data_IF_066554823612
#
_entry.id   IF_066554823612
#
_cell.length_a   1.000
_cell.length_b   1.000
_cell.length_c   1.000
_cell.angle_alpha   90.00
_cell.angle_beta   90.00
_cell.angle_gamma   90.00
#
_symmetry.space_group_name_H-M   'P 1'
#
loop_
_entity.id
_entity.type
_entity.pdbx_description
1 polymer ?
#
# COMPACT_ATOMS: atom_id res chain seq x y z
N UNK A 1 4.40 -0.39 4.97
CA UNK A 1 3.16 0.88 5.51
C UNK A 1 2.42 1.75 4.62
N UNK A 2 2.60 2.11 3.74
CA UNK A 2 2.00 3.42 3.00
C UNK A 2 0.40 2.63 2.51
N UNK A 3 0.67 1.48 2.10
CA UNK A 3 -0.39 0.47 1.50
C UNK A 3 -1.44 0.41 2.75
N UNK A 4 -1.57 0.54 4.07
CA UNK A 4 -2.06 0.57 5.11
C UNK A 4 -3.00 1.29 5.19
N UNK A 5 -2.61 2.71 4.92
CA UNK A 5 -3.14 3.92 5.04
C UNK A 5 -4.50 4.20 4.97
N UNK A 6 -5.00 3.84 3.16
CA UNK A 6 -6.19 4.05 2.60
C UNK A 6 -7.10 2.74 3.22
N UNK A 7 -7.03 1.49 3.32
CA UNK A 7 -7.31 0.43 3.93
C UNK A 7 -8.21 0.97 5.33
N UNK A 8 -6.85 1.60 6.35
CA UNK A 8 -7.52 2.17 7.13
C UNK A 8 -8.24 3.57 7.63
N UNK A 9 -8.25 3.82 6.34
CA UNK A 9 -9.71 5.22 5.99
C UNK A 9 -10.71 4.82 6.37
N UNK A 10 -11.03 3.66 5.32
CA UNK A 10 -12.56 2.90 5.09
C UNK A 10 -13.14 3.86 4.11
N UNK A 11 -12.04 4.75 3.39
CA UNK A 11 -13.02 5.58 2.06
C UNK A 11 -12.41 5.48 0.84
N UNK A 12 -13.04 4.99 -0.53
CA UNK A 12 -12.03 4.67 -1.51
C UNK A 12 -11.49 6.06 -2.00
N UNK A 13 -12.01 7.42 -1.71
CA UNK A 13 -11.80 9.34 -2.19
C UNK A 13 -10.56 9.25 -1.48
N UNK A 14 -9.89 8.79 -0.66
CA UNK A 14 -8.78 9.26 0.48
C UNK A 14 -8.12 9.97 0.35
N UNK A 15 -7.29 9.94 -0.78
CA UNK A 15 -6.29 10.70 -1.45
C UNK A 15 -7.01 11.88 -1.89
N UNK A 16 -8.20 12.20 -2.84
CA UNK A 16 -8.96 13.26 -3.46
C UNK A 16 -9.59 14.17 -1.97
N UNK A 17 -10.28 13.22 -1.15
CA UNK A 17 -10.50 14.12 -0.01
C UNK A 17 -9.47 14.94 0.63
N UNK A 18 -8.37 14.56 0.66
CA UNK A 18 -7.23 15.00 1.79
C UNK A 18 -6.96 16.08 0.95
N UNK A 19 -6.52 16.36 -0.95
CA UNK A 19 -6.18 17.77 -1.32
C UNK A 19 -7.06 18.14 -1.09
N UNK A 20 -8.50 18.40 -1.33
CA UNK A 20 -9.60 19.28 -1.84
C UNK A 20 -10.29 19.84 -0.56
N UNK A 21 -9.89 18.61 1.13
CA UNK A 21 -10.73 19.34 2.22
C UNK A 21 -9.63 20.01 2.60
N UNK A 22 -8.33 20.37 2.09
CA UNK A 22 -7.08 21.21 2.34
C UNK A 22 -6.66 20.41 3.67
N UNK A 23 -6.93 19.18 4.37
CA UNK A 23 -6.40 18.53 5.36
C UNK A 23 -5.17 18.27 5.46
N UNK A 24 -4.28 18.49 6.71
CA UNK A 24 -3.16 17.82 7.24
C UNK A 24 -3.61 16.77 7.35
N UNK A 25 -2.38 15.66 6.90
CA UNK A 25 -2.92 14.17 7.05
C UNK A 25 -1.85 13.73 7.70
N UNK A 26 -0.90 14.09 8.28
CA UNK A 26 0.17 13.59 9.89
C UNK A 26 -0.61 13.76 10.93
N UNK A 27 -1.99 13.76 11.39
CA UNK A 27 -2.59 14.82 12.48
C UNK A 27 -3.28 13.64 13.25
N UNK A 28 -2.62 13.02 14.75
CA UNK A 28 -3.46 12.29 15.79
C UNK A 28 -4.70 11.84 15.89
N UNK A 29 -5.25 10.64 15.29
CA UNK A 29 -6.03 10.03 14.75
C UNK A 29 -6.51 10.11 13.31
N UNK A 30 -5.94 10.59 12.63
CA UNK A 30 -6.01 10.63 11.17
C UNK A 30 -5.06 9.03 10.51
N UNK A 31 -5.17 8.33 9.57
CA UNK A 31 -4.85 7.51 9.06
C UNK A 31 -3.82 6.97 9.10
N UNK A 32 -3.17 8.28 8.31
CA UNK A 32 -1.42 8.40 8.21
C UNK A 32 -0.83 8.59 9.65
N UNK A 33 -0.77 9.38 10.19
CA UNK A 33 -0.37 9.59 11.99
C UNK A 33 -0.67 8.08 12.59
N UNK A 34 -1.88 7.15 12.42
CA UNK A 34 -2.09 6.22 13.50
C UNK A 34 -1.15 4.94 12.73
N UNK A 35 -1.22 5.07 11.16
CA UNK A 35 0.24 3.87 10.77
C UNK A 35 1.31 3.89 10.76
N UNK A 36 1.74 5.12 10.67
CA UNK A 36 3.23 5.41 10.88
C UNK A 36 3.86 5.46 12.56
N UNK A 37 2.47 6.20 12.81
CA UNK A 37 2.77 6.21 14.79
C UNK A 37 2.87 4.47 15.45
N UNK A 38 2.32 4.11 14.53
CA UNK A 38 2.24 2.31 15.12
C UNK A 38 3.81 1.49 14.32
N UNK A 39 3.80 2.22 13.49
CA UNK A 39 5.54 1.63 12.91
C UNK A 39 6.51 2.07 13.47
N UNK A 40 6.23 3.33 13.84
CA UNK A 40 7.48 4.21 14.85
C UNK A 40 7.84 3.48 15.97
N UNK A 41 6.57 2.89 16.32
CA UNK A 41 6.46 2.39 18.31
C UNK A 41 7.49 0.94 18.12
N UNK A 42 6.86 0.02 17.12
CA UNK A 42 7.64 -1.26 16.83
C UNK A 42 9.00 -0.54 16.41
N UNK A 43 9.57 0.08 15.82
CA UNK A 43 10.92 0.30 15.15
C UNK A 43 11.45 0.74 16.11
N UNK A 44 11.19 1.17 17.63
CA UNK A 44 11.47 1.70 18.52
C UNK A 44 11.82 0.74 19.99
N UNK A 45 11.35 -0.77 19.55
CA UNK A 45 11.30 -1.07 20.64
C UNK A 45 12.17 -2.20 19.61
N UNK A 46 13.64 -2.82 20.59
CA UNK A 46 14.33 -3.53 19.66
C UNK A 46 14.06 -5.09 19.92
N UNK A 47 12.95 -5.47 20.63
CA UNK A 47 12.54 -6.59 21.34
C UNK A 47 11.35 -7.40 20.13
N UNK A 48 10.69 -6.55 19.18
CA UNK A 48 10.41 -6.13 17.84
C UNK A 48 10.59 -6.50 16.83
N UNK A 49 11.88 -6.35 16.52
CA UNK A 49 12.34 -6.15 15.41
C UNK A 49 13.42 -7.13 15.08
N UNK A 50 13.99 -7.22 13.96
CA UNK A 50 15.44 -7.75 13.68
C UNK A 50 16.33 -7.14 14.20
N UNK A 51 17.80 -7.69 14.45
CA UNK A 51 18.93 -6.85 15.04
C UNK A 51 19.21 -6.03 14.30
N UNK A 52 19.22 -6.32 12.84
CA UNK A 52 19.56 -4.94 11.70
C UNK A 52 18.65 -4.53 10.64
N UNK A 53 17.36 -4.05 10.95
CA UNK A 53 16.32 -3.44 9.87
C UNK A 53 16.76 -2.93 8.46
N UNK A 54 17.85 -2.16 8.81
CA UNK A 54 18.62 -1.60 7.75
C UNK A 54 19.16 -2.10 6.85
N UNK A 55 19.53 -3.05 7.16
CA UNK A 55 20.56 -4.16 5.84
C UNK A 55 20.01 -5.87 5.66
N UNK A 56 18.19 -5.63 5.94
CA UNK A 56 17.57 -6.22 5.82
C UNK A 56 17.55 -6.76 3.85
N UNK A 57 17.55 -8.10 3.47
CA UNK A 57 17.61 -7.63 1.90
C UNK A 57 15.91 -8.09 1.56
N UNK A 58 15.76 -8.49 0.28
CA UNK A 58 13.37 -8.98 0.55
C UNK A 58 13.86 -10.31 0.30
N UNK A 59 15.51 -10.56 -0.29
CA UNK A 59 15.33 -12.56 -0.14
C UNK A 59 15.46 -13.25 1.28
N UNK A 60 16.44 -12.51 2.08
CA UNK A 60 16.43 -12.44 3.79
C UNK A 60 15.53 -11.96 3.97
N UNK A 61 14.64 -11.52 4.46
CA UNK A 61 13.28 -10.94 4.76
C UNK A 61 12.55 -12.39 4.66
N UNK A 62 12.08 -13.07 3.67
CA UNK A 62 11.44 -13.76 2.98
C UNK A 62 11.81 -15.37 3.90
N UNK A 63 12.69 -15.00 4.21
CA UNK A 63 13.67 -16.35 4.90
C UNK A 63 13.30 -15.85 6.32
N UNK A 64 13.22 -15.03 7.43
CA UNK A 64 13.25 -14.66 8.39
C UNK A 64 11.90 -15.40 8.91
N UNK A 65 10.83 -14.71 7.84
CA UNK A 65 9.43 -15.21 8.23
C UNK A 65 9.25 -16.51 8.01
N UNK A 66 9.70 -16.97 7.05
CA UNK A 66 9.85 -18.77 7.07
C UNK A 66 10.18 -19.77 8.36
N UNK A 67 11.02 -18.88 8.60
CA UNK A 67 11.92 -19.83 9.81
C UNK A 67 11.03 -19.37 10.83
N UNK A 68 10.36 -18.37 11.16
CA UNK A 68 9.52 -17.56 12.02
C UNK A 68 10.48 -17.00 13.42
N UNK A 69 11.92 -16.43 12.65
CA UNK A 69 12.58 -15.20 13.16
C UNK A 69 11.76 -14.06 13.33
N UNK A 70 10.79 -14.04 12.40
CA UNK A 70 9.95 -12.59 12.46
C UNK A 70 8.49 -13.12 12.62
N UNK A 71 7.76 -12.39 13.75
CA UNK A 71 5.70 -13.01 13.65
C UNK A 71 4.89 -12.95 12.63
N UNK A 72 5.33 -11.99 11.99
CA UNK A 72 4.89 -10.18 10.97
C UNK A 72 5.28 -9.68 9.88
N UNK A 73 4.80 -9.86 8.97
CA UNK A 73 5.61 -9.02 7.67
C UNK A 73 4.08 -7.98 7.35
N UNK A 74 4.34 -7.11 7.28
CA UNK A 74 3.50 -6.03 6.20
C UNK A 74 3.54 -6.53 4.67
N UNK A 75 2.60 -6.72 3.75
CA UNK A 75 3.04 -7.07 2.30
C UNK A 75 1.57 -7.12 1.72
N UNK A 76 1.73 -7.22 0.47
CA UNK A 76 0.81 -7.80 -0.18
C UNK A 76 0.22 -9.39 -0.58
N UNK A 77 -1.16 -9.55 -1.10
CA UNK A 77 -1.45 -10.94 -0.95
C UNK A 77 -0.41 -11.42 -1.65
N UNK A 78 -0.05 -11.09 -3.03
CA UNK A 78 1.32 -11.72 -3.98
C UNK A 78 2.61 -12.11 -3.50
N UNK A 79 2.57 -11.93 -2.07
CA UNK A 79 3.87 -12.50 -1.32
C UNK A 79 3.28 -13.84 -0.55
N UNK A 80 2.32 -14.06 -0.55
CA UNK A 80 1.81 -15.69 0.25
C UNK A 80 2.83 -16.71 -0.31
N UNK A 81 1.61 -16.81 -1.55
CA UNK A 81 2.27 -18.04 -2.38
C UNK A 81 4.27 -18.06 -2.58
N UNK A 82 4.90 -16.72 -2.36
CA UNK A 82 6.25 -16.32 -2.87
C UNK A 82 6.82 -17.21 -1.60
N UNK A 83 6.67 -16.89 0.17
CA UNK A 83 6.52 -17.03 1.49
C UNK A 83 6.77 -18.66 1.69
N UNK A 84 5.08 -19.38 1.15
CA UNK A 84 4.70 -20.55 1.27
C UNK A 84 5.66 -21.59 0.73
N UNK A 85 6.19 -20.61 -0.59
CA UNK A 85 7.29 -21.96 -1.36
C UNK A 85 8.21 -21.92 -0.84
N UNK A 86 9.16 -20.62 -0.58
CA UNK A 86 10.23 -20.45 -0.03
C UNK A 86 10.19 -21.42 1.15
N UNK A 87 9.21 -21.55 2.13
CA UNK A 87 8.79 -22.69 3.29
C UNK A 87 8.97 -24.00 3.05
N UNK A 88 8.32 -24.56 1.69
CA UNK A 88 8.32 -25.69 1.66
C UNK A 88 9.97 -26.20 0.78
N UNK A 89 11.08 -25.39 0.03
CA UNK A 89 11.89 -24.97 -0.47
C UNK A 89 13.28 -25.76 0.63
N UNK A 90 12.91 -24.65 1.90
CA UNK A 90 13.43 -25.53 2.86
C UNK A 90 13.24 -25.91 4.29
N UNK A 91 12.30 -26.60 3.33
CA UNK A 91 11.71 -28.07 4.31
C UNK A 91 10.91 -27.57 5.55
N UNK A 92 10.24 -26.65 5.24
CA UNK A 92 9.07 -25.84 6.59
C UNK A 92 7.58 -26.11 6.18
N UNK A 93 6.86 -26.34 6.91
CA UNK A 93 5.66 -26.36 7.08
C UNK A 93 5.05 -25.06 5.79
N UNK A 94 4.41 -24.87 5.03
CA UNK A 94 3.96 -23.72 3.98
C UNK A 94 2.76 -22.89 4.78
N UNK A 95 1.62 -24.09 5.72
CA UNK A 95 0.94 -23.91 5.83
C UNK A 95 0.82 -22.96 7.32
N UNK A 96 2.68 -22.44 8.00
CA UNK A 96 2.40 -21.77 8.86
C UNK A 96 2.61 -20.53 8.48
N UNK A 97 2.70 -20.27 6.94
CA UNK A 97 2.35 -18.93 6.67
C UNK A 97 0.74 -18.93 6.01
N UNK A 98 0.47 -17.97 7.08
CA UNK A 98 -0.81 -17.31 6.85
C UNK A 98 -0.70 -15.59 6.57
N UNK A 99 -1.89 -15.42 6.07
CA UNK A 99 -2.35 -13.97 5.91
C UNK A 99 -3.86 -13.27 6.18
N UNK A 100 -3.85 -12.25 6.96
CA UNK A 100 -4.54 -11.72 7.68
C UNK A 100 -4.88 -10.17 7.39
N UNK A 101 -5.84 -9.49 7.54
CA UNK A 101 -6.34 -7.84 7.56
C UNK A 101 -5.29 -7.20 8.41
N UNK A 102 -4.71 -5.85 8.20
CA UNK A 102 -4.56 -5.07 9.09
C UNK A 102 -4.96 -4.80 9.92
N UNK A 103 -4.34 -4.60 11.71
CA UNK A 103 -5.60 -4.80 12.68
C UNK A 103 -6.10 -3.19 13.18
N UNK A 104 -6.30 -2.28 11.74
CA UNK A 104 -6.94 -1.40 12.03
C UNK A 104 -8.57 -1.56 11.41
N UNK A 105 -9.51 -0.35 12.30
CA UNK A 105 -10.75 -0.69 12.28
C UNK A 105 -11.33 0.92 11.86
N UNK A 106 -12.30 0.98 10.89
CA UNK A 106 -13.17 2.36 10.98
C UNK A 106 -14.17 2.26 11.85
N UNK A 107 -15.43 2.67 12.82
CA UNK A 107 -16.43 2.51 12.79
C UNK A 107 -16.70 0.93 12.93
N UNK A 108 -15.95 0.39 13.59
CA UNK A 108 -16.03 -1.08 13.96
C UNK A 108 -16.09 -2.02 12.82
N UNK A 109 -15.68 -1.59 11.87
CA UNK A 109 -15.42 -2.41 10.45
C UNK A 109 -13.90 -2.73 10.13
N UNK A 110 -13.46 -3.17 9.36
CA UNK A 110 -12.37 -3.75 8.81
C UNK A 110 -12.33 -3.26 7.50
N UNK A 111 -11.45 -2.91 6.74
CA UNK A 111 -11.75 -2.94 5.25
C UNK A 111 -10.15 -2.77 4.68
N UNK A 112 -10.21 -3.80 3.04
CA UNK A 112 -9.22 -4.18 2.76
C UNK A 112 -9.08 -3.83 1.74
N UNK A 113 -7.64 -2.58 1.01
CA UNK A 113 -7.88 -2.38 -0.38
C UNK A 113 -7.55 -3.70 -1.21
N UNK A 114 -7.63 -3.57 -2.84
CA UNK A 114 -7.13 -4.05 -3.69
C UNK A 114 -7.13 -3.12 -4.71
N UNK A 115 -6.42 -3.47 -5.91
CA UNK A 115 -6.00 -3.05 -6.89
C UNK A 115 -5.87 -3.90 -8.15
N UNK A 116 -6.21 -3.39 -9.77
CA UNK A 116 -5.64 -4.60 -10.73
C UNK A 116 -4.25 -4.20 -10.52
N UNK A 117 -3.57 -5.59 -10.79
CA UNK A 117 -2.68 -6.16 -10.86
C UNK A 117 -2.13 -6.42 -12.45
N UNK A 118 -0.98 -6.38 -13.15
CA UNK A 118 -0.57 -7.03 -14.27
C UNK A 118 -0.65 -6.82 -15.13
N UNK A 119 -1.43 -5.65 -15.46
CA UNK A 119 -2.28 -4.89 -16.65
C UNK A 119 -1.53 -5.27 -18.14
N UNK A 120 -2.05 -5.92 -18.99
CA UNK A 120 -2.10 -5.96 -20.22
C UNK A 120 -2.98 -4.87 -21.22
N UNK A 121 -1.51 -4.47 -22.45
CA UNK A 121 -2.39 -3.66 -23.45
C UNK A 121 -1.86 -4.42 -25.09
N UNK A 122 -2.57 -4.17 -25.87
CA UNK A 122 -2.52 -4.53 -27.23
C UNK A 122 -1.80 -3.27 -27.91
N UNK A 123 -0.75 -2.97 -28.43
CA UNK A 123 -0.63 -1.78 -29.44
C UNK A 123 -1.11 -1.70 -30.31
N UNK A 124 -1.52 -0.52 -30.00
CA UNK A 124 -2.66 0.05 -31.52
C UNK A 124 -1.80 0.28 -32.82
N UNK A 125 -0.84 0.45 -32.83
CA UNK A 125 -0.07 0.70 -34.34
C UNK A 125 0.65 -1.12 -34.97
N UNK A 126 -0.17 -2.05 -34.64
CA UNK A 126 0.00 -3.60 -35.43
C UNK A 126 -0.92 -3.91 -36.08
N UNK A 127 -0.82 -4.95 -36.94
CA UNK A 127 -1.83 -5.66 -37.89
C UNK A 127 -3.59 -5.97 -36.71
N UNK A 128 -4.68 -5.77 -37.64
CA UNK A 128 -5.43 -6.18 -36.67
C UNK A 128 -5.99 -7.59 -36.94
N UNK A 129 -5.39 -8.40 -37.46
CA UNK A 129 -4.98 -9.85 -37.41
C UNK A 129 -4.18 -10.29 -35.88
N UNK A 130 -3.42 -9.37 -35.49
CA UNK A 130 -2.73 -9.77 -34.50
C UNK A 130 -2.99 -8.78 -33.48
N UNK A 131 -4.26 -7.59 -33.35
CA UNK A 131 -5.07 -7.36 -32.38
C UNK A 131 -5.87 -8.23 -32.40
N UNK A 132 -6.43 -9.21 -33.02
CA UNK A 132 -7.42 -10.05 -32.61
C UNK A 132 -7.28 -11.11 -31.92
N UNK A 133 -5.58 -11.72 -32.58
CA UNK A 133 -4.78 -13.09 -32.00
C UNK A 133 -4.61 -12.31 -29.68
N UNK A 134 -3.99 -10.82 -30.10
CA UNK A 134 -3.46 -10.59 -28.67
C UNK A 134 -4.95 -10.08 -28.13
N UNK A 135 -6.21 -10.14 -28.38
CA UNK A 135 -7.60 -9.94 -27.34
C UNK A 135 -7.48 -11.58 -26.83
N UNK A 136 -7.71 -12.23 -27.60
CA UNK A 136 -7.91 -13.96 -27.35
C UNK A 136 -7.06 -14.39 -26.70
N UNK A 137 -5.46 -13.73 -26.73
CA UNK A 137 -4.88 -14.05 -26.00
C UNK A 137 -5.22 -13.69 -24.54
N UNK A 138 -5.61 -11.99 -24.25
CA UNK A 138 -5.92 -11.46 -22.95
C UNK A 138 -6.58 -12.50 -22.42
N UNK A 139 -8.36 -12.75 -23.04
CA UNK A 139 -9.33 -13.49 -22.71
C UNK A 139 -8.56 -15.11 -22.43
N UNK A 140 -8.47 -15.50 -22.89
CA UNK A 140 -7.46 -17.12 -22.24
C UNK A 140 -6.62 -16.92 -20.90
N UNK A 141 -6.04 -16.04 -21.27
CA UNK A 141 -4.80 -15.90 -19.80
C UNK A 141 -5.74 -14.90 -18.52
N UNK A 142 -6.94 -14.49 -18.78
CA UNK A 142 -7.92 -13.44 -17.67
C UNK A 142 -8.78 -15.33 -17.17
N UNK A 143 -8.87 -16.21 -18.45
CA UNK A 143 -9.95 -17.12 -17.85
C UNK A 143 -9.80 -18.06 -17.54
N UNK A 144 -8.38 -18.67 -18.10
CA UNK A 144 -8.25 -20.58 -18.60
C UNK A 144 -6.45 -20.59 -17.41
N UNK A 145 -6.31 -19.63 -17.79
CA UNK A 145 -4.84 -19.60 -17.40
C UNK A 145 -3.87 -19.83 -15.89
N UNK A 146 -4.76 -19.76 -14.94
CA UNK A 146 -4.47 -20.07 -13.63
C UNK A 146 -3.69 -19.11 -12.80
N UNK A 147 -3.03 -17.99 -13.77
CA UNK A 147 -2.18 -16.81 -13.33
C UNK A 147 -2.20 -16.47 -11.97
N UNK A 148 -3.67 -16.03 -12.09
CA UNK A 148 -3.89 -14.87 -10.90
C UNK A 148 -4.06 -15.69 -9.62
N UNK A 149 -4.86 -17.25 -9.35
CA UNK A 149 -4.09 -17.84 -8.48
C UNK A 149 -2.83 -18.08 -8.13
N UNK A 150 -1.49 -18.38 -8.81
CA UNK A 150 -0.33 -18.99 -8.96
C UNK A 150 0.09 -17.60 -8.33
N UNK A 151 0.02 -16.55 -8.25
CA UNK A 151 0.35 -15.32 -8.05
C UNK A 151 -0.36 -14.63 -7.02
N UNK A 152 -1.13 -14.83 -6.44
CA UNK A 152 -1.91 -14.66 -5.35
C UNK A 152 -2.66 -13.61 -5.63
N UNK A 153 -3.01 -13.71 -6.26
CA UNK A 153 -4.31 -12.54 -6.88
C UNK A 153 -5.69 -13.05 -6.83
N UNK A 154 -6.61 -11.93 -6.41
CA UNK A 154 -8.10 -12.43 -6.96
C UNK A 154 -8.10 -12.09 -8.39
N UNK A 155 -8.38 -13.56 -9.25
CA UNK A 155 -9.29 -13.28 -10.57
C UNK A 155 -10.29 -12.24 -11.04
N UNK A 156 -9.88 -11.48 -11.92
CA UNK A 156 -11.10 -10.31 -12.26
C UNK A 156 -12.53 -10.61 -12.83
N UNK A 157 -12.51 -12.13 -13.04
CA UNK A 157 -13.67 -12.74 -13.65
C UNK A 157 -14.76 -12.31 -12.52
N UNK A 158 -16.21 -12.37 -12.93
CA UNK A 158 -17.04 -12.38 -11.96
C UNK A 158 -17.54 -13.91 -11.45
N UNK A 159 -17.59 -13.66 -9.84
CA UNK A 159 -17.80 -15.18 -9.49
C UNK A 159 -16.38 -16.27 -9.28
N UNK A 160 -15.62 -16.16 -9.62
CA UNK A 160 -14.38 -16.12 -9.70
C UNK A 160 -14.36 -16.84 -7.98
N UNK A 161 -13.46 -17.83 -7.45
CA UNK A 161 -13.34 -18.51 -6.37
C UNK A 161 -12.06 -17.41 -5.69
N UNK A 162 -12.29 -16.95 -4.27
CA UNK A 162 -11.52 -16.07 -3.65
C UNK A 162 -10.39 -17.34 -3.23
N UNK A 163 -9.04 -16.93 -2.94
CA UNK A 163 -7.93 -17.74 -2.47
C UNK A 163 -8.09 -18.08 -1.12
N UNK A 164 -7.44 -19.23 -0.64
CA UNK A 164 -8.36 -19.92 0.30
C UNK A 164 -7.66 -19.37 1.57
N UNK A 165 -6.23 -18.13 1.26
CA UNK A 165 -5.67 -17.79 2.17
C UNK A 165 -6.17 -16.24 2.54
N UNK A 166 -7.21 -15.79 2.07
CA UNK A 166 -7.75 -14.88 2.22
C UNK A 166 -9.11 -15.23 3.55
N UNK A 167 -9.31 -16.42 3.88
CA UNK A 167 -10.59 -16.45 4.40
C UNK A 167 -10.23 -16.19 5.66
N UNK A 168 -9.10 -15.39 6.14
CA UNK A 168 -8.65 -14.47 7.53
C UNK A 168 -9.70 -13.21 7.27
N UNK A 169 -9.86 -13.19 5.66
CA UNK A 169 -10.86 -11.72 5.74
C UNK A 169 -12.28 -11.56 5.94
N UNK A 170 -12.82 -12.74 6.05
CA UNK A 170 -14.21 -12.87 6.24
C UNK A 170 -14.48 -11.70 7.42
N UNK A 171 -15.66 -11.11 6.80
CA UNK A 171 -16.31 -10.13 7.56
C UNK A 171 -15.36 -8.36 6.78
N UNK A 172 -14.35 -8.38 6.17
CA UNK A 172 -13.78 -6.88 5.82
C UNK A 172 -14.62 -6.48 4.92
N UNK A 173 -14.75 -5.39 4.76
CA UNK A 173 -15.11 -4.87 3.80
C UNK A 173 -13.98 -4.10 2.36
N UNK A 174 -14.82 -5.11 1.16
CA UNK A 174 -13.34 -4.69 0.03
C UNK A 174 -13.77 -3.67 -0.76
N UNK A 175 -12.56 -2.89 -0.69
CA UNK A 175 -12.80 -1.57 -2.01
C UNK A 175 -11.66 -1.51 -2.52
N UNK A 176 -11.94 -0.75 -4.13
CA UNK A 176 -10.76 -0.11 -4.54
C UNK A 176 -10.69 1.46 -4.59
N UNK A 177 -9.66 2.33 -4.58
CA UNK A 177 -9.75 3.73 -4.76
C UNK A 177 -10.10 3.98 -5.82
N UNK A 178 -10.89 5.21 -5.69
CA UNK A 178 -11.65 5.44 -7.23
C UNK A 178 -10.25 6.69 -7.68
N UNK A 179 -10.91 6.33 -8.92
CA UNK A 179 -10.06 7.20 -9.61
C UNK A 179 -10.04 8.92 -9.51
N UNK A 180 -9.33 9.77 -9.63
CA UNK A 180 -8.95 11.32 -9.19
C UNK A 180 -10.07 11.95 -10.27
N UNK A 181 -11.05 12.74 -9.72
CA UNK A 181 -11.91 13.23 -10.56
C UNK A 181 -11.40 14.40 -11.86
N UNK A 182 -12.09 14.47 -12.88
CA UNK A 182 -11.64 15.02 -14.34
C UNK A 182 -10.91 16.27 -13.75
N UNK A 183 -9.35 17.14 -13.84
CA UNK A 183 -9.15 18.44 -12.96
C UNK A 183 -7.98 17.87 -12.26
N UNK A 184 -8.87 16.92 -11.46
CA UNK A 184 -7.72 16.23 -10.51
C UNK A 184 -6.33 15.01 -10.30
N UNK A 185 -6.40 14.62 -12.29
CA UNK A 185 -5.60 13.76 -12.50
C UNK A 185 -4.28 13.86 -11.97
N UNK A 186 -3.51 13.52 -11.14
CA UNK A 186 -2.16 13.37 -11.07
C UNK A 186 -1.87 14.63 -10.16
N UNK A 187 -2.86 15.25 -9.53
CA UNK A 187 -2.34 16.24 -8.25
C UNK A 187 -2.14 16.01 -7.19
N UNK A 188 -2.52 15.32 -6.93
CA UNK A 188 -2.16 14.25 -5.41
C UNK A 188 -0.36 14.19 -5.64
N UNK A 189 -0.18 13.13 -6.71
CA UNK A 189 1.23 12.71 -6.90
C UNK A 189 1.84 14.01 -7.32
N UNK A 190 1.69 15.28 -7.65
CA UNK A 190 2.13 16.58 -8.26
C UNK A 190 3.06 16.85 -6.71
N UNK A 191 1.79 17.14 -5.63
CA UNK A 191 2.02 17.44 -4.99
C UNK A 191 2.72 16.91 -3.71
N UNK A 192 2.72 15.05 -3.75
CA UNK A 192 3.67 14.49 -3.31
C UNK A 192 5.10 14.94 -3.32
N UNK A 193 5.37 14.88 -5.13
CA UNK A 193 6.48 15.16 -5.30
C UNK A 193 7.39 16.31 -5.03
N UNK A 194 6.20 17.14 -5.60
CA UNK A 194 6.82 18.85 -5.25
C UNK A 194 7.03 19.30 -3.72
N UNK A 195 6.38 18.68 -2.63
CA UNK A 195 6.38 18.78 -1.61
C UNK A 195 8.13 18.00 -0.70
N UNK A 196 8.51 17.26 -1.66
CA UNK A 196 9.49 16.28 -0.64
C UNK A 196 9.16 15.41 -0.01
N UNK A 197 7.78 15.18 0.31
CA UNK A 197 7.23 14.60 1.37
C UNK A 197 7.86 13.46 0.94
N UNK A 198 6.82 12.08 0.00
CA UNK A 198 7.74 11.16 -0.20
C UNK A 198 7.05 9.90 0.00
N UNK A 199 4.70 10.31 -0.56
CA UNK A 199 4.01 9.53 0.20
C UNK A 199 3.81 8.06 -0.30
N UNK A 200 4.39 8.62 -2.02
CA UNK A 200 4.45 7.64 -3.54
C UNK A 200 5.64 7.62 -3.51
N UNK A 201 6.41 8.73 -3.85
CA UNK A 201 7.80 8.68 -4.27
C UNK A 201 8.68 7.81 -3.18
N UNK A 202 9.84 7.45 -3.94
CA UNK A 202 10.89 6.22 -3.14
C UNK A 202 11.77 6.95 -3.05
N UNK A 203 12.08 8.31 -3.04
CA UNK A 203 13.12 9.01 -2.61
C UNK A 203 13.61 8.97 -1.32
N UNK A 204 14.99 8.78 -1.07
CA UNK A 204 15.62 8.77 0.06
C UNK A 204 15.57 9.65 1.23
N UNK A 205 14.76 10.68 1.02
CA UNK A 205 14.52 12.00 1.85
C UNK A 205 13.07 11.58 2.41
N UNK A 206 12.63 10.55 2.12
CA UNK A 206 11.01 10.56 2.40
C UNK A 206 10.84 10.84 3.94
N UNK A 207 9.53 11.02 4.44
CA UNK A 207 9.05 11.27 6.13
C UNK A 207 9.05 9.39 6.36
N UNK A 208 9.49 8.42 5.54
CA UNK A 208 9.32 6.94 6.06
C UNK A 208 10.33 6.64 6.89
N UNK A 209 11.44 7.30 5.96
CA UNK A 209 13.23 7.21 6.10
C UNK A 209 13.27 7.70 7.75
N UNK A 210 12.84 8.66 7.41
CA UNK A 210 13.29 10.02 8.85
C UNK A 210 12.59 8.96 9.99
N UNK A 211 11.51 8.85 10.22
CA UNK A 211 10.70 8.03 10.97
C UNK A 211 11.08 6.97 11.57
N UNK A 212 12.03 5.76 10.97
CA UNK A 212 12.85 4.47 11.17
C UNK A 212 14.02 5.15 12.09
N UNK A 213 14.71 5.65 11.25
CA UNK A 213 15.88 6.63 11.49
C UNK A 213 15.51 6.90 13.11
N UNK A 214 14.65 8.02 13.27
CA UNK A 214 14.32 8.57 14.51
C UNK A 214 13.65 7.25 15.23
N UNK A 215 13.34 6.83 14.83
CA UNK A 215 12.53 5.54 16.00
C UNK A 215 14.03 4.59 16.63
N UNK A 216 14.82 4.11 15.68
CA UNK A 216 16.03 3.52 15.89
C UNK A 216 17.05 4.62 17.04
N UNK A 217 17.39 5.68 16.49
CA UNK A 217 18.21 6.59 17.61
C UNK A 217 17.39 7.02 19.02
N UNK A 218 16.06 6.19 19.07
CA UNK A 218 15.76 6.19 20.01
C UNK A 218 14.82 8.03 20.53
N UNK A 219 14.64 8.84 19.46
CA UNK A 219 13.89 10.19 19.66
C UNK A 219 12.76 9.95 20.44
N UNK A 220 11.98 9.02 20.59
CA UNK A 220 10.59 8.99 21.61
C UNK A 220 9.88 9.64 20.94
N UNK A 221 8.57 10.17 21.87
CA UNK A 221 7.74 11.01 20.84
C UNK A 221 7.65 12.28 20.58
N UNK A 222 8.90 13.08 20.73
CA UNK A 222 8.95 14.37 20.20
C UNK A 222 9.70 13.80 19.12
N UNK A 223 10.55 13.11 18.41
CA UNK A 223 10.98 12.71 17.51
C UNK A 223 9.87 12.43 16.31
N UNK A 224 8.91 11.61 16.66
CA UNK A 224 7.68 11.37 15.95
C UNK A 224 6.96 12.63 15.75
N UNK A 225 6.84 13.69 16.63
CA UNK A 225 5.80 14.48 16.08
C UNK A 225 6.53 15.56 15.40
N UNK A 226 8.24 15.91 15.63
CA UNK A 226 8.95 16.87 14.95
C UNK A 226 8.90 16.49 13.33
N UNK A 227 8.88 15.32 12.99
CA UNK A 227 9.06 14.84 11.68
C UNK A 227 7.15 15.30 11.42
N UNK A 228 6.30 14.69 12.00
CA UNK A 228 4.96 14.97 11.92
C UNK A 228 4.58 16.15 11.43
N UNK A 229 4.96 17.12 12.43
CA UNK A 229 4.74 18.49 11.97
C UNK A 229 5.43 19.19 10.90
N UNK A 230 6.74 18.85 10.46
CA UNK A 230 7.25 19.31 9.28
C UNK A 230 6.51 18.79 8.06
N UNK A 231 6.16 17.45 8.43
CA UNK A 231 5.56 17.09 7.15
C UNK A 231 4.24 17.67 6.33
N UNK A 232 3.10 17.96 7.28
CA UNK A 232 2.25 18.24 7.58
C UNK A 232 2.31 19.97 7.38
N UNK A 233 3.69 20.44 7.30
CA UNK A 233 4.08 21.93 7.15
C UNK A 233 4.28 22.13 5.35
N UNK A 234 5.07 21.25 4.75
CA UNK A 234 5.52 20.94 3.69
C UNK A 234 4.21 21.00 2.52
N UNK A 235 3.76 19.89 3.12
CA UNK A 235 1.97 19.47 2.71
C UNK A 235 1.60 20.26 2.32
N UNK A 236 1.21 21.35 3.32
CA UNK A 236 0.23 22.26 2.94
C UNK A 236 0.43 23.18 2.30
N UNK A 237 1.95 23.87 2.78
CA UNK A 237 2.51 24.70 1.33
C UNK A 237 2.59 24.27 0.36
N UNK A 238 2.83 23.17 -0.26
CA UNK A 238 2.93 22.48 -1.50
C UNK A 238 1.61 22.59 -2.42
N UNK A 239 0.35 21.84 -1.04
CA UNK A 239 -0.77 21.84 -1.81
C UNK A 239 -1.53 23.37 -1.81
N UNK A 240 -1.40 23.67 -1.23
CA UNK A 240 -2.25 25.33 -0.87
C UNK A 240 -1.54 26.20 -2.06
N UNK A 241 -0.13 26.13 -2.52
CA UNK A 241 0.07 26.88 -3.86
C UNK A 241 -0.15 25.84 -4.92
N UNK A 242 -0.37 24.86 -4.66
CA UNK A 242 -1.23 24.10 -6.31
C UNK A 242 -2.44 24.50 -7.52
N UNK A 243 -1.93 25.31 -8.81
CA UNK A 243 -2.74 25.80 -9.42
C UNK A 243 -4.29 24.97 -10.09
N UNK A 244 -3.76 23.91 -10.23
CA UNK A 244 -4.73 22.58 -10.64
C UNK A 244 -6.03 22.45 -9.32
N UNK A 245 -5.51 22.10 -8.63
CA UNK A 245 -5.94 22.16 -7.26
C UNK A 245 -6.98 23.33 -6.98
N UNK A 246 -6.42 24.89 -7.08
CA UNK A 246 -6.81 25.89 -6.67
C UNK A 246 -8.25 25.90 -7.60
N UNK A 247 -7.94 26.04 -9.30
CA UNK A 247 -8.72 25.84 -10.17
C UNK A 247 -10.32 24.85 -9.87
N UNK A 248 -9.96 24.09 -9.43
CA UNK A 248 -10.87 22.95 -9.34
C UNK A 248 -11.68 22.83 -8.09
N UNK A 249 -11.01 23.50 -6.91
CA UNK A 249 -11.93 23.92 -6.24
C UNK A 249 -12.58 25.11 -6.38
N UNK A 250 -12.46 26.12 -6.96
CA UNK A 250 -12.69 27.48 -7.59
C UNK A 250 -14.24 27.12 -8.60
N UNK A 251 -14.28 25.87 -9.13
CA UNK A 251 -15.10 25.26 -10.19
C UNK A 251 -16.32 24.72 -9.30
N UNK A 252 -16.07 23.72 -8.20
CA UNK A 252 -16.81 22.76 -7.66
C UNK A 252 -17.20 22.98 -6.24
N UNK A 253 -16.19 24.02 -5.53
CA UNK A 253 -16.78 24.47 -4.39
C UNK A 253 -17.59 25.22 -4.15
#
# INVERSE_FOLDING_TARGET
WSSLVVPSSGNPNFETDLIVNKEDFFTEGKPYYNVFKLMYDIYSDPTLIEGDPMSSDWEGSKLMLANGEVATMTMGSWAVSQFQQLAKDNGLDPENIGYMPAPFSKDGKQYAQYAADYCMGINKNIADDKKDLGKKYIEWFIAESGFSEAEGGINTLEGSKLPDYLSAFDGCEFFTANAAPDGLTGVFNAIDKDSEVGIWTGDSANFKLQLAEAAFAGKGDAGFKAIADSVNQKWAATRDANAELEAYIKANG
#
